data_IF_555840450665
#
_entry.id   IF_555840450665
#
_cell.length_a   1.000
_cell.length_b   1.000
_cell.length_c   1.000
_cell.angle_alpha   90.00
_cell.angle_beta   90.00
_cell.angle_gamma   90.00
#
_symmetry.space_group_name_H-M   'P 1'
#
loop_
_entity.id
_entity.type
_entity.pdbx_description
1 polymer ?
#
# COMPACT_ATOMS: atom_id res chain seq x y z
N UNK A 1 -4.46 -12.29 4.52
CA UNK A 1 -2.77 -12.28 4.50
C UNK A 1 -2.22 -12.70 5.55
N UNK A 2 -2.84 -13.52 6.30
CA UNK A 2 -1.97 -14.02 7.71
C UNK A 2 -0.76 -14.68 7.03
N UNK A 3 -0.74 -15.82 6.33
CA UNK A 3 -0.38 -16.90 5.86
C UNK A 3 0.91 -16.18 5.16
N UNK A 4 1.12 -14.92 4.45
CA UNK A 4 2.06 -14.41 3.93
C UNK A 4 2.85 -13.87 4.60
N UNK A 5 2.52 -12.96 6.00
CA UNK A 5 2.78 -12.27 7.37
C UNK A 5 3.49 -13.88 7.57
N UNK A 6 2.98 -14.88 8.00
CA UNK A 6 3.83 -16.33 8.95
C UNK A 6 4.80 -16.99 8.04
N UNK A 7 4.85 -16.77 6.64
CA UNK A 7 5.94 -17.26 6.27
C UNK A 7 6.95 -17.20 6.38
N UNK A 8 8.22 -17.62 6.94
CA UNK A 8 9.57 -17.26 7.12
C UNK A 8 10.72 -16.98 6.05
N UNK A 9 10.24 -18.17 5.15
CA UNK A 9 11.18 -17.21 4.13
C UNK A 9 10.79 -16.91 3.13
N UNK A 10 11.46 -15.73 2.02
CA UNK A 10 11.03 -15.02 0.95
C UNK A 10 10.66 -15.97 -0.16
N UNK A 11 11.05 -17.11 0.03
CA UNK A 11 10.51 -17.88 -1.51
C UNK A 11 9.22 -18.19 -1.11
N UNK A 12 8.73 -18.69 0.02
CA UNK A 12 7.25 -19.14 0.50
C UNK A 12 6.44 -17.89 0.31
N UNK A 13 6.58 -16.77 0.67
CA UNK A 13 6.39 -15.27 0.48
C UNK A 13 6.01 -15.23 -0.52
N UNK A 14 6.85 -15.57 -2.27
CA UNK A 14 6.79 -15.39 -3.66
C UNK A 14 5.67 -17.02 -4.05
N UNK A 15 5.38 -17.59 -3.36
CA UNK A 15 4.33 -18.77 -3.72
C UNK A 15 3.45 -18.60 -3.51
N UNK A 16 3.28 -17.65 -2.01
CA UNK A 16 1.59 -17.91 -1.63
C UNK A 16 1.21 -16.12 -2.74
N UNK A 17 2.00 -15.41 -2.62
CA UNK A 17 2.18 -14.31 -3.35
C UNK A 17 1.44 -14.69 -5.10
N UNK A 18 2.20 -15.25 -5.66
CA UNK A 18 1.95 -15.77 -7.02
C UNK A 18 0.28 -16.77 -6.99
N UNK A 19 0.32 -17.38 -6.14
CA UNK A 19 -1.06 -18.15 -5.78
C UNK A 19 -2.43 -17.52 -5.53
N UNK A 20 -2.11 -16.38 -4.56
CA UNK A 20 -3.06 -15.78 -3.68
C UNK A 20 -3.34 -14.12 -4.36
N UNK A 21 -2.60 -13.60 -4.87
CA UNK A 21 -2.18 -12.28 -5.18
C UNK A 21 -2.10 -11.32 -4.10
N UNK A 22 -1.97 -11.84 -2.90
CA UNK A 22 -2.01 -11.37 -1.25
C UNK A 22 -1.11 -10.71 -0.46
N UNK A 23 -0.90 -9.69 -0.53
CA UNK A 23 0.59 -9.50 0.21
C UNK A 23 0.34 -8.71 1.73
N UNK A 24 1.10 -9.28 2.59
CA UNK A 24 0.93 -8.45 4.06
C UNK A 24 1.26 -7.06 4.15
N UNK A 25 0.83 -6.12 4.35
CA UNK A 25 1.17 -4.64 4.73
C UNK A 25 0.56 -4.06 6.10
N UNK A 26 1.39 -3.31 6.89
CA UNK A 26 1.08 -2.92 8.12
C UNK A 26 -0.83 -2.39 7.86
N UNK A 27 -1.46 -1.97 6.66
CA UNK A 27 -2.51 -1.66 6.16
C UNK A 27 -3.60 -2.66 6.76
N UNK A 28 -2.97 -4.18 7.02
CA UNK A 28 -4.13 -4.88 7.28
C UNK A 28 -4.12 -4.93 8.85
N UNK A 29 -4.03 -4.39 9.26
CA UNK A 29 -4.56 -4.05 11.04
C UNK A 29 -5.41 -3.53 10.96
N UNK A 30 -5.53 -2.34 10.16
CA UNK A 30 -6.61 -1.74 10.05
C UNK A 30 -7.92 -2.20 9.88
N UNK A 31 -8.83 -2.30 11.21
CA UNK A 31 -10.19 -3.03 11.48
C UNK A 31 -11.03 -2.83 10.84
N UNK A 32 -11.43 -1.52 9.73
CA UNK A 32 -12.14 -1.00 9.31
C UNK A 32 -12.21 -0.77 7.70
N UNK A 33 -10.52 -1.53 7.67
CA UNK A 33 -10.20 -1.80 5.87
C UNK A 33 -9.74 -2.98 5.97
N UNK A 34 -11.02 -3.79 5.84
CA UNK A 34 -10.41 -5.67 4.54
C UNK A 34 -9.86 -5.18 3.11
N UNK A 35 -8.46 -4.89 3.21
CA UNK A 35 -8.01 -4.80 1.85
C UNK A 35 -8.12 -6.25 0.96
N UNK A 36 -8.60 -7.33 1.12
CA UNK A 36 -9.13 -8.29 0.50
C UNK A 36 -10.26 -8.06 -0.15
N UNK A 37 -11.25 -7.29 0.96
CA UNK A 37 -12.92 -7.46 0.51
C UNK A 37 -13.14 -5.79 -0.26
N UNK A 38 -12.38 -4.35 0.75
CA UNK A 38 -12.46 -3.16 0.29
C UNK A 38 -11.45 -3.04 -0.44
N UNK A 39 -11.14 -4.15 -1.88
CA UNK A 39 -10.34 -3.49 -3.18
C UNK A 39 -11.40 -2.62 -3.76
N UNK A 40 -11.52 -1.63 -3.38
CA UNK A 40 -11.81 -0.23 -3.87
C UNK A 40 -10.24 0.39 -4.52
N UNK A 41 -10.33 -0.06 -6.07
CA UNK A 41 -9.43 0.15 -6.89
C UNK A 41 -9.18 1.78 -7.10
N UNK A 42 -10.86 2.25 -7.27
CA UNK A 42 -10.60 3.85 -7.18
C UNK A 42 -10.13 4.74 -6.04
N UNK A 43 -9.95 4.35 -5.10
CA UNK A 43 -9.22 5.09 -3.30
C UNK A 43 -7.85 4.19 -3.66
N UNK A 44 -7.70 3.50 -3.96
CA UNK A 44 -6.13 2.76 -4.09
C UNK A 44 -5.40 3.72 -5.04
N UNK A 45 -6.00 4.47 -6.74
CA UNK A 45 -5.71 4.84 -7.19
C UNK A 45 -5.70 5.87 -7.35
N UNK A 46 -6.95 6.60 -6.56
CA UNK A 46 -6.61 8.38 -6.49
C UNK A 46 -5.53 8.32 -5.34
N UNK A 47 -5.06 7.75 -4.42
CA UNK A 47 -4.26 7.74 -3.07
C UNK A 47 -2.70 7.81 -3.99
N UNK A 48 -2.84 6.59 -5.01
CA UNK A 48 -1.71 6.87 -5.55
C UNK A 48 -0.87 7.87 -6.79
N UNK A 49 -2.02 8.05 -7.43
CA UNK A 49 -2.06 8.82 -8.99
C UNK A 49 -1.82 10.33 -8.37
N UNK A 50 -2.20 10.34 -7.45
CA UNK A 50 -2.18 12.35 -7.17
C UNK A 50 -2.18 12.72 -5.86
N UNK A 51 -3.76 12.08 -5.45
CA UNK A 51 -3.72 12.91 -3.50
C UNK A 51 -2.60 12.61 -2.92
N UNK A 52 -1.94 11.12 -2.86
CA UNK A 52 -1.07 10.88 -1.73
C UNK A 52 0.26 12.08 -2.35
N UNK A 53 0.50 12.09 -3.24
CA UNK A 53 1.46 13.17 -3.84
C UNK A 53 1.36 14.51 -3.67
N UNK A 54 -0.02 14.98 -4.04
CA UNK A 54 -0.41 16.39 -3.88
C UNK A 54 -0.52 16.49 -1.88
N UNK A 55 -0.51 15.48 -1.17
CA UNK A 55 -0.56 16.27 -0.07
C UNK A 55 0.72 15.82 0.57
N UNK A 56 1.45 14.89 0.09
CA UNK A 56 3.28 14.66 0.68
C UNK A 56 3.55 16.02 0.23
N UNK A 57 4.11 16.70 -1.25
CA UNK A 57 4.68 17.69 -1.40
C UNK A 57 4.03 19.18 -1.29
N UNK A 58 2.61 19.35 -1.24
CA UNK A 58 2.18 20.68 -1.12
C UNK A 58 1.90 20.58 0.41
N UNK A 59 1.17 19.78 1.41
CA UNK A 59 0.51 19.53 2.59
C UNK A 59 1.75 19.27 3.48
N UNK A 60 2.26 18.50 3.59
CA UNK A 60 3.40 18.05 4.02
C UNK A 60 4.90 18.07 3.72
N UNK A 61 4.84 19.19 2.38
CA UNK A 61 6.68 19.44 2.23
C UNK A 61 7.69 18.30 1.85
N UNK A 62 7.25 17.19 2.08
CA UNK A 62 8.09 15.83 1.94
C UNK A 62 8.20 16.03 0.28
N UNK A 63 9.98 16.40 -0.04
CA UNK A 63 11.02 16.18 -1.06
C UNK A 63 10.65 17.72 -2.32
N UNK A 64 10.02 18.52 -1.46
CA UNK A 64 10.09 20.00 -2.11
C UNK A 64 11.61 20.53 -2.68
N UNK A 65 12.26 20.00 -3.37
CA UNK A 65 13.68 20.96 -3.62
C UNK A 65 12.98 22.21 -4.02
N UNK A 66 13.61 23.26 -2.61
CA UNK A 66 13.77 25.02 -3.13
C UNK A 66 14.22 25.93 -4.22
N UNK A 67 13.50 25.85 -5.03
CA UNK A 67 13.65 26.47 -6.13
C UNK A 67 12.69 26.80 -7.13
N UNK A 68 11.71 26.46 -6.99
CA UNK A 68 10.02 26.94 -8.32
C UNK A 68 9.44 27.74 -7.66
N UNK A 69 9.69 29.03 -7.76
CA UNK A 69 8.87 30.18 -7.75
C UNK A 69 8.35 30.07 -9.00
#
# INVERSE_FOLDING_TARGET
>A
AEAWQAAQTKVRRKEIFDQHGVRWSALHKLRYRDPVRHTVLGVMHNWIEGVLQHQARVKYGIGIVAGSK
#
